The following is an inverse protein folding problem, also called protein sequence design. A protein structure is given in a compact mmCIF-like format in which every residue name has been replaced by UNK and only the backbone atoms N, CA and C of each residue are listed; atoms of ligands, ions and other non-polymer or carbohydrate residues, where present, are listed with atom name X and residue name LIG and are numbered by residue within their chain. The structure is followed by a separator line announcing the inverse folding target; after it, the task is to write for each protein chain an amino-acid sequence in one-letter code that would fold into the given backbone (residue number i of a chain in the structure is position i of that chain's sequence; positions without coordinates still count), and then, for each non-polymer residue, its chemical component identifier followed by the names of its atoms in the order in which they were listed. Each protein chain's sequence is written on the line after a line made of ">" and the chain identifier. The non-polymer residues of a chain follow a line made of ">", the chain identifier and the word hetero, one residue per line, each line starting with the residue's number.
data_IF_252369794284
#
_entry.id   IF_252369794284
#
_cell.length_a   1.000
_cell.length_b   1.000
_cell.length_c   1.000
_cell.angle_alpha   90.00
_cell.angle_beta   90.00
_cell.angle_gamma   90.00
#
_symmetry.space_group_name_H-M   'P 1'
#
loop_
_entity.id
_entity.type
_entity.pdbx_description
1 polymer ?
#
# COMPACT_ATOMS: atom_id res chain seq x y z
N UNK A 1 -12.50 12.20 6.44
CA UNK A 1 -11.93 12.66 4.88
C UNK A 1 -11.14 11.40 4.25
N UNK A 2 -10.90 10.42 3.50
CA UNK A 2 -9.40 9.75 3.67
C UNK A 2 -8.51 10.58 3.06
N UNK A 3 -8.50 11.46 2.34
CA UNK A 3 -7.47 11.80 1.28
C UNK A 3 -6.49 12.38 2.48
N UNK A 4 -6.50 12.69 3.32
CA UNK A 4 -5.01 13.00 4.05
C UNK A 4 -4.38 12.06 4.21
N UNK A 5 -5.25 11.20 4.73
CA UNK A 5 -4.13 9.37 5.34
C UNK A 5 -4.02 8.81 4.19
N UNK A 6 -4.25 8.83 3.02
CA UNK A 6 -4.16 8.39 1.78
C UNK A 6 -3.10 9.15 1.23
N UNK A 7 -2.87 10.64 0.95
CA UNK A 7 -1.70 11.54 0.62
C UNK A 7 -0.36 11.21 1.70
N UNK A 8 -0.91 10.54 3.07
CA UNK A 8 0.41 10.13 4.01
C UNK A 8 0.99 8.93 3.49
N UNK A 9 -0.02 8.15 3.30
CA UNK A 9 0.67 6.80 2.74
C UNK A 9 0.95 6.29 1.27
N UNK A 10 0.86 7.53 0.41
CA UNK A 10 1.53 7.43 -0.99
C UNK A 10 3.16 8.19 -1.00
N UNK A 11 2.95 9.16 0.13
CA UNK A 11 4.14 9.69 0.73
C UNK A 11 5.07 8.79 1.69
N UNK A 12 4.73 8.12 2.30
CA UNK A 12 5.63 6.64 2.79
C UNK A 12 5.34 6.09 1.78
N UNK A 13 5.08 5.57 0.86
CA UNK A 13 5.30 4.55 -0.31
C UNK A 13 6.21 4.86 -1.60
N UNK A 14 6.35 6.20 -1.27
CA UNK A 14 7.09 6.74 -2.48
C UNK A 14 8.87 7.48 -1.70
N UNK A 15 8.81 6.99 0.17
CA UNK A 15 10.44 6.97 0.29
C UNK A 15 10.90 5.76 0.94
N UNK A 16 9.60 5.00 0.66
CA UNK A 16 10.73 3.56 1.11
C UNK A 16 11.00 2.94 0.11
N UNK A 17 12.63 2.15 0.43
CA UNK A 17 13.77 1.93 0.19
C UNK A 17 13.57 0.34 -0.46
N UNK A 18 12.43 -0.68 0.54
CA UNK A 18 12.34 -1.89 0.57
C UNK A 18 11.06 -1.87 1.01
N UNK A 19 10.66 -3.21 0.84
CA UNK A 19 8.98 -3.43 0.62
C UNK A 19 8.88 -3.70 2.61
N UNK A 20 9.99 -4.05 3.28
CA UNK A 20 9.61 -4.23 4.46
C UNK A 20 9.48 -2.86 5.09
N UNK A 21 10.38 -1.49 4.67
CA UNK A 21 10.28 -0.53 5.66
C UNK A 21 8.55 -0.03 5.49
N UNK A 22 7.88 -0.67 4.42
CA UNK A 22 6.05 -0.58 4.83
C UNK A 22 5.27 -1.00 5.51
N UNK A 23 6.20 -1.80 6.97
CA UNK A 23 5.83 -2.90 7.48
C UNK A 23 5.73 -1.98 9.00
N UNK A 24 6.33 -0.20 8.62
CA UNK A 24 6.52 0.65 9.83
C UNK A 24 5.60 1.70 9.18
N UNK A 25 4.82 2.21 10.31
CA UNK A 25 3.76 1.50 11.24
C UNK A 25 3.44 0.04 11.22
N UNK A 26 3.52 -0.26 12.36
CA UNK A 26 2.44 -1.54 12.00
C UNK A 26 1.01 -1.79 11.87
N UNK A 27 0.47 -0.82 11.60
CA UNK A 27 -1.00 0.14 10.91
C UNK A 27 -1.17 0.15 9.85
N UNK A 28 -0.08 -0.03 8.97
CA UNK A 28 0.35 -0.13 7.60
C UNK A 28 -0.37 -1.39 7.26
N UNK A 29 -0.43 -2.65 7.86
CA UNK A 29 -0.98 -4.18 7.66
C UNK A 29 -0.60 -4.54 6.35
N UNK A 30 0.59 -4.52 5.95
CA UNK A 30 1.29 -4.64 4.64
C UNK A 30 0.85 -6.07 4.65
N UNK A 31 0.34 -6.56 3.42
CA UNK A 31 -0.17 -7.74 2.95
C UNK A 31 -0.20 -7.94 1.47
N UNK A 32 0.29 -9.12 0.94
CA UNK A 32 0.86 -9.49 -0.04
C UNK A 32 -0.72 -10.45 -0.64
N UNK A 33 -1.39 -9.47 -1.82
CA UNK A 33 -2.66 -9.87 -2.57
C UNK A 33 -2.37 -10.83 -3.21
N UNK A 34 -3.63 -11.99 -2.78
CA UNK A 34 -3.83 -13.62 -3.35
C UNK A 34 -4.28 -13.42 -4.91
N UNK A 35 -4.18 -15.04 -5.31
CA UNK A 35 -5.79 -14.94 -6.62
C UNK A 35 -5.15 -13.96 -7.55
N UNK A 36 -6.31 -13.30 -8.47
CA UNK A 36 -6.16 -12.58 -10.08
C UNK A 36 -5.48 -11.21 -9.26
N UNK A 37 -4.87 -10.78 -8.43
CA UNK A 37 -3.86 -9.82 -7.36
C UNK A 37 -2.78 -10.10 -7.49
N UNK A 38 -2.61 -11.43 -7.69
CA UNK A 38 -0.81 -12.01 -6.91
C UNK A 38 0.29 -11.25 -7.78
N UNK A 39 1.27 -11.01 -6.79
CA UNK A 39 2.07 -10.11 -7.34
C UNK A 39 1.86 -8.48 -6.72
N UNK A 40 0.93 -8.25 -6.41
CA UNK A 40 0.33 -6.83 -6.15
C UNK A 40 0.57 -6.87 -4.08
N UNK A 41 0.76 -5.89 -3.69
CA UNK A 41 0.78 -5.51 -2.12
C UNK A 41 -0.39 -4.45 -1.93
N UNK A 42 -0.18 -4.44 -0.50
CA UNK A 42 -1.62 -3.54 -0.19
C UNK A 42 -1.23 -2.91 1.00
N UNK A 43 -1.41 -1.72 1.85
CA UNK A 43 -1.26 -1.08 2.68
C UNK A 43 -2.58 -0.37 3.25
N UNK A 44 -2.80 -0.32 4.65
CA UNK A 44 -4.11 -0.17 5.12
C UNK A 44 -4.37 1.65 5.08
N UNK A 45 -5.20 2.05 4.57
CA UNK A 45 -5.65 3.59 4.96
C UNK A 45 -6.59 3.90 6.25
N UNK A 46 -8.09 2.59 6.10
CA UNK A 46 -8.91 2.66 6.91
C UNK A 46 -9.34 1.53 6.77
N UNK A 47 -10.51 1.04 7.89
CA UNK A 47 -11.07 -0.38 7.34
C UNK A 47 -11.38 -0.50 5.97
N UNK A 48 -12.23 0.49 5.57
CA UNK A 48 -12.56 0.17 3.77
C UNK A 48 -11.64 0.34 2.74
N UNK A 49 -10.74 1.40 3.12
CA UNK A 49 -9.73 1.42 1.46
C UNK A 49 -8.80 1.01 1.93
N UNK A 50 -7.75 0.84 0.55
CA UNK A 50 -6.56 0.18 0.45
C UNK A 50 -5.97 0.60 -0.26
N UNK A 51 -4.54 1.21 -0.29
CA UNK A 51 -3.29 1.66 -1.12
C UNK A 51 -2.51 0.37 -1.77
N UNK A 52 -2.95 -0.35 -3.27
CA UNK A 52 -2.82 -1.71 -3.73
C UNK A 52 -1.37 -1.23 -4.54
N UNK A 53 -0.56 -1.55 -4.70
CA UNK A 53 0.52 -1.48 -5.76
C UNK A 53 1.21 -2.41 -5.85
N UNK A 54 2.27 -2.50 -6.99
CA UNK A 54 3.34 -3.89 -7.40
C UNK A 54 4.89 -3.31 -7.10
N UNK A 55 5.57 -4.14 -6.34
CA UNK A 55 6.89 -3.49 -5.75
C UNK A 55 7.89 -4.46 -6.63
N UNK A 56 8.55 -3.43 -7.06
CA UNK A 56 9.51 -3.95 -8.45
C UNK A 56 11.34 -3.04 -8.30
N UNK A 57 12.14 -3.48 -8.34
CA UNK A 57 13.41 -3.13 -8.24
C UNK A 57 13.50 -2.15 -7.21
N UNK A 58 13.01 -1.36 -5.79
CA UNK A 58 12.77 -0.76 -5.02
C UNK A 58 12.00 0.36 -4.87
N UNK A 59 10.55 0.08 -6.11
CA UNK A 59 10.01 1.09 -6.41
C UNK A 59 8.38 0.18 -6.39
N UNK A 60 7.05 1.32 -6.25
CA UNK A 60 5.81 0.86 -6.27
C UNK A 60 6.03 1.37 -8.21
N UNK A 61 4.43 0.72 -8.30
CA UNK A 61 3.73 0.21 -9.65
C UNK A 61 2.49 0.44 -9.71
N UNK A 62 1.62 0.52 -10.39
CA UNK A 62 0.37 0.38 -10.65
C UNK A 62 -0.24 0.92 -9.17
N UNK A 63 0.35 1.72 -8.83
CA UNK A 63 -0.59 2.40 -7.51
C UNK A 63 -1.61 2.94 -7.81
N UNK A 64 -3.15 2.29 -6.74
CA UNK A 64 -4.57 2.57 -6.72
C UNK A 64 -4.63 2.53 -5.32
N UNK A 65 -6.35 3.73 -4.92
CA UNK A 65 -6.96 3.16 -3.86
C UNK A 65 -7.99 2.20 -4.07
N UNK A 66 -8.10 1.72 -3.38
CA UNK A 66 -9.29 0.65 -4.19
C UNK A 66 -10.15 0.75 -2.55
N UNK A 67 -11.48 0.36 -2.99
CA UNK A 67 -12.51 0.27 -1.90
C UNK A 67 -12.12 -1.92 -1.49
N UNK A 68 -12.24 -1.81 -0.09
CA UNK A 68 -11.76 -3.04 -0.06
C UNK A 68 -13.14 -4.04 0.69
N UNK A 69 -14.24 -3.48 0.22
CA UNK A 69 -15.71 -4.02 0.77
C UNK A 69 -16.57 -4.18 -0.41
#
# INVERSE_FOLDING_TARGET
>A
MIQQVARRKLRMLNSAVTLDDLRIPPANRLEALKGGRKGQHSIRINDQWRVCFRWRNGDAHDVEIVDYH
#
